data_IF_434074738167
#
_entry.id   IF_434074738167
#
_cell.length_a   1.000
_cell.length_b   1.000
_cell.length_c   1.000
_cell.angle_alpha   90.00
_cell.angle_beta   90.00
_cell.angle_gamma   90.00
#
_symmetry.space_group_name_H-M   'P 1'
#
loop_
_entity.id
_entity.type
_entity.pdbx_description
1 polymer ?
#
# COMPACT_ATOMS: atom_id res chain seq x y z
N UNK A 1 3.24 7.00 16.80
CA UNK A 1 2.30 6.33 17.04
C UNK A 1 2.47 4.78 16.46
N UNK A 2 1.84 3.76 16.87
CA UNK A 2 2.04 2.44 15.97
C UNK A 2 1.55 2.34 15.37
N UNK A 3 0.41 3.25 14.16
CA UNK A 3 0.94 2.90 12.72
C UNK A 3 2.01 3.64 11.87
N UNK A 4 2.65 4.61 12.32
CA UNK A 4 4.04 4.78 11.70
C UNK A 4 4.64 3.34 11.54
N UNK A 5 5.13 2.97 12.94
CA UNK A 5 5.66 1.49 13.43
C UNK A 5 5.78 0.74 12.43
N UNK A 6 3.68 0.16 12.32
CA UNK A 6 3.49 -0.35 11.30
C UNK A 6 3.98 -0.31 9.73
N UNK A 7 3.26 0.53 9.43
CA UNK A 7 4.18 1.29 7.85
C UNK A 7 5.29 1.36 8.08
N UNK A 8 6.23 1.20 8.41
CA UNK A 8 7.85 0.70 7.88
C UNK A 8 7.53 -0.55 7.68
N UNK A 9 7.38 -1.44 8.92
CA UNK A 9 6.95 -2.82 8.57
C UNK A 9 6.52 -3.49 7.58
N UNK A 10 5.36 -2.90 6.92
CA UNK A 10 4.74 -2.86 5.59
C UNK A 10 5.44 -2.12 4.63
N UNK A 11 6.14 -1.50 4.37
CA UNK A 11 6.73 -1.02 3.57
C UNK A 11 8.26 -1.41 3.27
N UNK A 12 8.72 -1.60 4.42
CA UNK A 12 10.00 -3.06 3.93
C UNK A 12 9.75 -4.01 3.31
N UNK A 13 9.05 -4.55 3.79
CA UNK A 13 8.52 -5.79 3.23
C UNK A 13 7.90 -5.17 1.78
N UNK A 14 6.67 -4.51 1.17
CA UNK A 14 6.63 -4.15 -0.12
C UNK A 14 7.83 -4.08 -0.53
N UNK A 15 8.73 -3.34 -0.53
CA UNK A 15 9.88 -2.76 -0.96
C UNK A 15 10.67 -3.67 -0.98
N UNK A 16 11.01 -5.06 -0.24
CA UNK A 16 11.37 -6.14 -0.67
C UNK A 16 11.09 -7.07 -1.51
N UNK A 17 9.21 -6.97 -1.64
CA UNK A 17 9.24 -7.36 -2.79
C UNK A 17 9.28 -7.20 -4.23
N UNK A 18 9.27 -5.84 -4.15
CA UNK A 18 8.74 -4.91 -5.38
C UNK A 18 10.33 -4.94 -5.51
N UNK A 19 11.45 -4.84 -5.04
CA UNK A 19 12.82 -4.25 -5.57
C UNK A 19 13.67 -4.97 -5.66
N UNK A 20 13.88 -6.27 -4.82
CA UNK A 20 14.82 -7.43 -5.04
C UNK A 20 14.99 -8.08 -6.11
N UNK A 21 15.54 -8.80 -6.79
CA UNK A 21 15.64 -8.66 -8.43
C UNK A 21 15.24 -10.65 -8.38
N UNK A 22 14.56 -11.05 -9.39
CA UNK A 22 14.31 -11.91 -9.88
C UNK A 22 15.00 -12.78 -9.65
N UNK A 23 16.29 -13.06 -9.78
CA UNK A 23 17.74 -13.95 -9.74
C UNK A 23 17.41 -13.91 -8.16
N UNK A 24 17.40 -13.48 -7.16
CA UNK A 24 17.45 -13.21 -5.75
C UNK A 24 15.87 -14.23 -5.09
N UNK A 25 14.93 -13.65 -5.63
CA UNK A 25 13.54 -13.92 -5.60
C UNK A 25 12.27 -14.55 -6.36
N UNK A 26 12.18 -15.50 -5.78
CA UNK A 26 10.71 -16.42 -6.86
C UNK A 26 9.61 -15.15 -6.67
N UNK A 27 9.21 -14.84 -8.02
CA UNK A 27 8.79 -13.64 -8.59
C UNK A 27 7.07 -14.67 -8.21
N UNK A 28 6.39 -15.28 -8.67
CA UNK A 28 5.44 -16.17 -8.70
C UNK A 28 5.46 -16.28 -6.56
N UNK A 29 5.89 -16.38 -5.78
CA UNK A 29 6.04 -16.66 -4.46
C UNK A 29 5.77 -15.19 -3.89
N UNK A 30 6.03 -14.06 -4.48
CA UNK A 30 6.44 -13.23 -3.95
C UNK A 30 5.17 -12.35 -4.42
N UNK A 31 4.08 -12.43 -5.39
CA UNK A 31 3.34 -12.25 -6.14
C UNK A 31 1.87 -12.59 -5.14
N UNK A 32 1.68 -13.70 -4.59
CA UNK A 32 1.36 -14.42 -3.60
C UNK A 32 1.64 -13.84 -2.13
N UNK A 33 2.42 -13.05 -2.24
CA UNK A 33 2.90 -12.66 -0.78
C UNK A 33 2.41 -10.94 -0.35
N UNK A 34 1.80 -11.13 -1.81
CA UNK A 34 1.60 -9.33 -2.06
C UNK A 34 -0.02 -9.88 -2.19
N UNK A 35 -0.64 -10.75 -2.54
CA UNK A 35 -1.67 -10.74 -2.65
C UNK A 35 -2.56 -11.44 -0.98
N UNK A 36 -1.79 -11.84 -0.32
CA UNK A 36 -1.52 -12.42 0.56
C UNK A 36 -1.73 -10.52 2.23
N UNK A 37 -0.67 -10.27 1.63
CA UNK A 37 -0.72 -8.58 1.99
C UNK A 37 -1.97 -7.94 2.01
N UNK A 38 -2.18 -7.72 0.80
CA UNK A 38 -3.48 -6.74 0.44
C UNK A 38 -4.92 -7.27 1.02
N UNK A 39 -5.34 -8.35 1.08
CA UNK A 39 -6.31 -9.72 2.20
C UNK A 39 -5.90 -8.57 3.43
N UNK A 40 -5.07 -9.07 4.05
CA UNK A 40 -4.89 -8.52 4.99
C UNK A 40 -5.48 -7.18 5.62
N UNK A 41 -4.76 -6.45 4.94
CA UNK A 41 -4.94 -4.60 4.93
C UNK A 41 -6.54 -4.17 4.50
N UNK A 42 -7.10 -4.94 3.72
CA UNK A 42 -8.54 -4.61 3.64
C UNK A 42 -9.44 -5.12 4.52
N UNK A 43 -9.05 -5.83 5.15
CA UNK A 43 -9.54 -6.41 6.41
C UNK A 43 -9.40 -5.74 7.72
N UNK A 44 -7.89 -4.84 7.60
CA UNK A 44 -8.32 -4.06 9.20
C UNK A 44 -8.89 -3.15 9.33
N UNK A 45 -9.47 -2.72 10.59
CA UNK A 45 -10.22 -1.54 11.11
C UNK A 45 -9.83 -0.90 10.53
N UNK A 46 -11.05 -0.10 9.99
CA UNK A 46 -11.16 1.52 9.20
C UNK A 46 -10.73 2.51 9.59
N UNK A 47 -10.41 2.42 11.19
CA UNK A 47 -10.29 3.62 11.90
C UNK A 47 -8.12 3.74 11.98
N UNK A 48 -7.85 2.43 11.80
CA UNK A 48 -6.39 2.30 11.97
C UNK A 48 -5.99 2.23 10.30
N UNK A 49 -6.62 1.93 9.15
CA UNK A 49 -5.80 2.01 7.97
C UNK A 49 -6.13 3.14 7.97
N UNK A 50 -7.01 4.12 7.85
CA UNK A 50 -7.05 5.95 8.21
C UNK A 50 -5.36 5.84 8.14
N UNK A 51 -5.22 6.09 9.39
CA UNK A 51 -3.81 6.00 9.80
C UNK A 51 -2.28 5.77 9.73
N UNK A 52 -2.70 4.13 8.70
CA UNK A 52 -1.91 3.56 7.60
C UNK A 52 -1.53 4.57 6.85
N UNK A 53 -2.44 4.98 5.55
CA UNK A 53 -2.46 5.81 4.60
C UNK A 53 -1.67 7.04 4.76
N UNK A 54 -2.55 7.48 5.78
CA UNK A 54 -1.64 8.97 6.30
C UNK A 54 -0.01 8.52 6.54
N UNK A 55 0.26 7.70 7.19
CA UNK A 55 1.77 6.89 7.76
C UNK A 55 2.84 7.06 6.68
N UNK A 56 2.16 5.72 5.31
CA UNK A 56 2.80 6.06 4.02
C UNK A 56 3.79 7.33 3.49
N UNK A 57 2.62 8.11 3.17
CA UNK A 57 2.97 9.66 2.93
C UNK A 57 4.56 10.01 3.60
N UNK A 58 3.95 9.97 5.15
CA UNK A 58 5.34 10.22 5.46
C UNK A 58 6.45 9.94 6.00
N UNK A 59 6.42 8.72 5.38
CA UNK A 59 7.47 7.39 5.98
C UNK A 59 8.09 7.71 4.91
N UNK A 60 7.62 7.75 3.56
CA UNK A 60 8.29 7.55 2.06
C UNK A 60 9.26 8.84 1.96
N UNK A 61 9.27 10.09 2.92
CA UNK A 61 10.50 10.84 2.70
C UNK A 61 12.09 10.10 3.43
N UNK A 62 11.45 9.36 4.25
CA UNK A 62 12.61 8.43 4.81
C UNK A 62 12.76 7.41 3.98
N UNK A 63 13.09 7.18 2.82
CA UNK A 63 13.46 6.22 1.70
C UNK A 63 13.88 6.87 0.50
N UNK A 64 14.92 6.22 -0.40
CA UNK A 64 15.30 7.13 -1.46
C UNK A 64 15.04 6.47 -2.58
N UNK A 65 15.43 6.65 -3.93
CA UNK A 65 15.40 6.73 -5.08
C UNK A 65 13.40 5.33 -5.21
N UNK A 66 13.73 4.18 -6.13
CA UNK A 66 12.45 3.82 -6.36
C UNK A 66 12.03 3.29 -5.05
N UNK A 67 12.56 3.12 -3.96
CA UNK A 67 11.81 2.93 -2.86
C UNK A 67 11.14 3.48 -2.49
N UNK A 68 11.54 4.98 -2.57
CA UNK A 68 10.63 6.42 -2.19
C UNK A 68 9.01 5.70 -2.82
N UNK A 69 9.69 5.72 -4.37
CA UNK A 69 8.41 5.48 -4.94
C UNK A 69 7.36 4.70 -4.87
N UNK A 70 7.64 3.53 -4.21
CA UNK A 70 6.95 2.14 -3.88
C UNK A 70 6.31 2.91 -2.45
N UNK A 71 6.96 3.18 -1.64
CA UNK A 71 6.64 3.62 -0.45
C UNK A 71 5.12 4.60 -0.43
N UNK A 72 5.92 5.32 -1.44
CA UNK A 72 4.47 6.83 -1.42
C UNK A 72 3.02 6.07 -1.91
N UNK A 73 3.72 5.17 -3.03
CA UNK A 73 2.39 4.41 -3.76
C UNK A 73 1.72 2.92 -2.90
N UNK A 74 2.17 2.89 -1.61
CA UNK A 74 1.60 1.61 -1.50
C UNK A 74 -0.06 1.92 -1.27
N UNK A 75 -0.47 2.93 -0.42
CA UNK A 75 -1.81 3.34 -0.16
C UNK A 75 -2.44 2.83 -1.57
N UNK A 76 -2.53 3.68 -2.69
CA UNK A 76 -2.86 3.23 -4.11
C UNK A 76 -2.72 1.97 -4.48
N UNK A 77 -1.43 1.33 -4.41
CA UNK A 77 -1.17 -0.50 -4.90
C UNK A 77 -1.92 -1.01 -4.62
N UNK A 78 -2.33 -0.74 -3.08
CA UNK A 78 -3.41 -2.04 -2.26
C UNK A 78 -4.95 -1.20 -2.31
N UNK A 79 -5.16 -0.37 -3.16
CA UNK A 79 -6.46 0.11 -3.36
C UNK A 79 -7.00 0.61 -1.89
N UNK A 80 -6.38 1.04 -0.65
CA UNK A 80 -6.53 1.45 0.78
C UNK A 80 -8.09 2.38 0.78
N UNK A 81 -7.54 3.87 -0.54
CA UNK A 81 -8.29 4.76 0.06
C UNK A 81 -9.93 4.45 -0.29
N UNK A 82 -9.78 3.20 -1.48
CA UNK A 82 -10.82 2.86 -1.96
C UNK A 82 -11.63 1.72 -1.11
N UNK A 83 -11.26 1.00 -0.74
CA UNK A 83 -11.18 -0.18 0.92
C UNK A 83 -11.99 1.22 1.65
N UNK A 84 -11.12 2.19 2.12
CA UNK A 84 -12.30 3.25 3.52
C UNK A 84 -13.17 4.08 2.50
N UNK A 85 -13.50 4.27 1.48
CA UNK A 85 -14.89 4.44 0.97
C UNK A 85 -15.19 3.18 0.47
N UNK A 86 -15.45 2.66 1.11
CA UNK A 86 -16.81 1.35 0.90
C UNK A 86 -18.06 1.29 1.38
N UNK A 87 -18.25 2.34 2.19
CA UNK A 87 -19.37 2.67 2.63
C UNK A 87 -20.12 4.27 2.12
N UNK A 88 -19.22 4.57 1.49
CA UNK A 88 -19.28 5.91 0.55
C UNK A 88 -19.81 5.99 -0.85
N UNK A 89 -20.86 5.55 -1.64
CA UNK A 89 -20.70 5.42 -2.73
C UNK A 89 -20.21 6.36 -3.91
N UNK A 90 -20.09 7.29 -3.53
CA UNK A 90 -20.54 8.37 -4.44
C UNK A 90 -18.71 8.74 -4.24
N UNK A 91 -17.82 8.75 -3.18
CA UNK A 91 -16.57 8.96 -2.88
C UNK A 91 -15.81 8.06 -3.57
N UNK A 92 -16.13 6.23 -3.61
CA UNK A 92 -15.84 5.05 -4.27
C UNK A 92 -15.60 6.07 -5.50
N UNK A 93 -16.86 5.66 -6.41
CA UNK A 93 -16.80 5.93 -8.06
C UNK A 93 -16.03 7.16 -8.51
N UNK A 94 -15.66 8.52 -7.07
CA UNK A 94 -14.79 9.49 -7.78
C UNK A 94 -12.96 8.50 -7.72
N UNK A 95 -12.97 8.17 -6.69
CA UNK A 95 -11.77 7.32 -6.81
C UNK A 95 -11.72 6.38 -7.12
N UNK A 96 -11.90 5.52 -8.03
CA UNK A 96 -12.20 4.65 -9.12
C UNK A 96 -11.77 5.35 -10.19
N UNK A 97 -13.01 6.52 -10.49
CA UNK A 97 -12.28 7.20 -11.89
C UNK A 97 -11.29 8.18 -11.79
N UNK A 98 -10.60 8.38 -10.84
CA UNK A 98 -9.18 9.07 -10.52
C UNK A 98 -8.17 8.21 -10.79
N UNK A 99 -8.48 6.83 -10.21
CA UNK A 99 -7.54 5.67 -10.62
C UNK A 99 -7.31 5.58 -12.17
N UNK A 100 -8.02 5.34 -12.51
CA UNK A 100 -8.39 5.00 -14.68
C UNK A 100 -7.56 5.42 -14.89
N UNK A 101 -7.54 7.40 -14.63
CA UNK A 101 -6.77 8.01 -14.98
C UNK A 101 -5.22 8.32 -14.90
N UNK A 102 -4.77 7.54 -14.23
CA UNK A 102 -3.39 7.27 -13.48
C UNK A 102 -2.89 6.18 -14.27
N UNK A 103 -3.59 5.30 -15.18
CA UNK A 103 -2.49 3.69 -15.64
C UNK A 103 -3.18 3.93 -16.79
#
# INVERSE_FOLDING_TARGET
MIAKQVAHIIADYVVFLELTDEDELNLDTAVTMMEALAGQLEEMDKGFLRELVDAFAVIAEEYSGDAKEVVRNIAHSFYLEEALAADDPVRLAELEALRDSRD
#
